data_IF_725609110700
#
_entry.id   IF_725609110700
#
_cell.length_a   1.000
_cell.length_b   1.000
_cell.length_c   1.000
_cell.angle_alpha   90.00
_cell.angle_beta   90.00
_cell.angle_gamma   90.00
#
_symmetry.space_group_name_H-M   'P 1'
#
loop_
_entity.id
_entity.type
_entity.pdbx_description
1 polymer ?
#
# COMPACT_ATOMS: atom_id res chain seq x y z
N UNK A 1 -3.20 15.00 -7.64
CA UNK A 1 -2.42 14.58 -8.71
C UNK A 1 -1.95 13.23 -8.79
N UNK A 2 -1.34 12.38 -7.65
CA UNK A 2 -0.89 11.05 -7.91
C UNK A 2 -2.24 10.00 -8.42
N UNK A 3 -3.20 10.30 -7.68
CA UNK A 3 -4.65 9.20 -8.11
C UNK A 3 -4.71 10.00 -9.74
N UNK A 4 -5.05 10.85 -10.24
CA UNK A 4 -5.37 10.99 -11.11
C UNK A 4 -4.30 10.31 -11.91
N UNK A 5 -2.86 10.61 -12.10
CA UNK A 5 -1.89 10.15 -12.91
C UNK A 5 -2.36 8.81 -12.87
N UNK A 6 -2.46 8.09 -11.71
CA UNK A 6 -2.48 6.85 -10.96
C UNK A 6 -3.77 5.81 -12.80
N UNK A 7 -4.97 6.60 -12.40
CA UNK A 7 -6.19 6.09 -13.20
C UNK A 7 -6.09 6.74 -14.77
N UNK A 8 -5.59 7.85 -15.04
CA UNK A 8 -5.20 8.26 -16.27
C UNK A 8 -4.09 6.90 -17.51
N UNK A 9 -3.29 6.64 -16.74
CA UNK A 9 -2.45 5.75 -16.93
C UNK A 9 -2.74 4.45 -17.80
N UNK A 10 -3.68 3.81 -16.44
CA UNK A 10 -4.26 2.32 -17.25
C UNK A 10 -5.33 2.70 -18.51
N UNK A 11 -5.67 4.20 -18.67
CA UNK A 11 -6.91 4.44 -19.45
C UNK A 11 -5.68 4.77 -20.79
N UNK A 12 -4.41 5.76 -20.82
CA UNK A 12 -3.61 6.04 -21.85
C UNK A 12 -3.32 4.54 -22.26
N UNK A 13 -2.71 3.72 -21.68
CA UNK A 13 -2.42 2.65 -21.94
C UNK A 13 -2.96 1.58 -22.60
N UNK A 14 -4.53 1.68 -22.21
CA UNK A 14 -5.41 0.56 -23.27
C UNK A 14 -5.58 1.17 -24.22
N UNK A 15 -5.81 2.94 -24.74
CA UNK A 15 -5.35 3.86 -25.74
C UNK A 15 -4.23 3.51 -26.73
N UNK A 16 -3.24 3.74 -25.74
CA UNK A 16 -1.77 3.52 -26.76
C UNK A 16 -1.99 2.13 -27.67
N UNK A 17 -2.62 0.98 -27.12
CA UNK A 17 -2.40 -0.01 -27.75
C UNK A 17 -3.49 -0.72 -29.12
N UNK A 18 -4.84 0.65 -29.11
CA UNK A 18 -5.84 0.25 -30.37
C UNK A 18 -5.25 0.54 -31.47
N UNK A 19 -3.80 1.20 -31.47
CA UNK A 19 -3.30 1.29 -33.09
C UNK A 19 -2.87 -0.51 -33.46
N UNK A 20 -2.37 -0.57 -32.50
CA UNK A 20 -1.78 -2.42 -32.55
C UNK A 20 -2.72 -3.24 -32.99
N UNK A 21 -3.97 -2.89 -32.61
CA UNK A 21 -4.75 -4.55 -33.18
C UNK A 21 -5.57 -4.57 -34.54
N UNK A 22 -4.55 -4.69 -35.24
CA UNK A 22 -4.90 -5.26 -36.51
C UNK A 22 -5.73 -6.70 -36.89
N UNK A 23 -7.55 -6.37 -37.16
CA UNK A 23 -7.63 -7.57 -37.88
C UNK A 23 -7.50 -8.08 -38.95
N UNK A 24 -6.99 -9.46 -39.58
CA UNK A 24 -6.94 -9.63 -41.13
C UNK A 24 -8.85 -9.78 -41.84
N UNK A 25 -8.70 -9.18 -42.64
CA UNK A 25 -9.94 -9.24 -43.68
C UNK A 25 -10.11 -10.73 -44.32
N UNK A 26 -11.02 -11.01 -45.05
CA UNK A 26 -10.74 -12.27 -46.10
C UNK A 26 -10.24 -11.82 -47.58
N UNK A 27 -10.27 -10.70 -47.57
CA UNK A 27 -9.68 -10.15 -49.05
C UNK A 27 -8.33 -9.39 -48.90
N UNK A 28 -7.01 -9.84 -47.44
CA UNK A 28 -5.92 -10.38 -47.71
C UNK A 28 -5.27 -8.96 -47.25
N UNK A 29 -6.21 -7.77 -46.94
CA UNK A 29 -6.34 -6.66 -46.21
C UNK A 29 -6.67 -6.52 -44.24
N UNK A 30 -5.80 -5.85 -44.30
CA UNK A 30 -5.69 -6.10 -42.79
C UNK A 30 -6.48 -4.47 -41.99
N UNK A 31 -7.00 -4.28 -41.23
CA UNK A 31 -7.58 -2.68 -40.40
C UNK A 31 -7.66 -2.95 -38.91
N UNK A 32 -7.47 -1.56 -38.30
CA UNK A 32 -7.68 -1.33 -37.52
C UNK A 32 -9.09 -1.94 -36.29
N UNK A 33 -9.02 -2.89 -35.60
CA UNK A 33 -10.18 -3.45 -34.90
C UNK A 33 -11.39 -2.27 -34.65
N UNK A 34 -10.69 -1.34 -33.69
CA UNK A 34 -11.99 -0.32 -33.55
C UNK A 34 -12.32 0.81 -34.84
N UNK A 35 -11.43 0.60 -35.59
CA UNK A 35 -11.69 1.62 -36.87
C UNK A 35 -11.12 1.10 -37.87
N UNK A 36 -12.13 0.44 -38.19
CA UNK A 36 -12.29 -0.48 -39.22
C UNK A 36 -11.85 0.27 -41.07
N UNK A 37 -12.43 1.21 -41.11
CA UNK A 37 -11.89 2.46 -41.49
C UNK A 37 -10.51 2.83 -42.08
N UNK A 38 -9.82 2.14 -41.52
CA UNK A 38 -8.13 2.67 -41.48
C UNK A 38 -7.96 1.52 -41.41
N UNK A 39 -6.88 1.35 -42.53
CA UNK A 39 -6.22 -0.12 -43.16
C UNK A 39 -5.31 -0.12 -42.52
N UNK A 40 -4.40 -1.19 -41.93
CA UNK A 40 -3.44 -1.10 -41.40
C UNK A 40 -1.97 -1.34 -42.46
N UNK A 41 -0.90 -0.59 -41.66
CA UNK A 41 0.14 -0.28 -42.73
C UNK A 41 -0.14 1.07 -44.36
N UNK A 42 -1.08 1.77 -44.04
CA UNK A 42 -1.66 3.17 -44.90
C UNK A 42 -1.07 3.97 -44.06
N UNK A 43 -0.56 5.38 -44.55
CA UNK A 43 -0.49 6.49 -44.25
C UNK A 43 -1.26 7.09 -43.08
N UNK A 44 -2.49 6.71 -42.75
CA UNK A 44 -3.60 7.12 -41.49
C UNK A 44 -3.09 6.48 -40.70
N UNK A 45 -2.97 5.23 -40.83
CA UNK A 45 -2.34 3.75 -39.96
C UNK A 45 -0.90 4.49 -39.08
N UNK A 46 -0.07 5.10 -39.73
CA UNK A 46 1.15 5.42 -39.30
C UNK A 46 1.27 6.72 -38.56
N UNK A 47 0.37 7.71 -38.55
CA UNK A 47 -0.04 8.41 -37.70
C UNK A 47 -0.63 7.83 -36.04
N UNK A 48 -1.50 7.31 -36.45
CA UNK A 48 -2.27 6.67 -34.96
C UNK A 48 -0.79 6.12 -34.40
N UNK A 49 0.20 4.82 -34.75
CA UNK A 49 0.80 4.05 -34.74
C UNK A 49 1.77 5.04 -33.94
N UNK A 50 2.17 5.99 -34.38
CA UNK A 50 3.27 7.14 -33.72
C UNK A 50 3.26 7.61 -32.54
N UNK A 51 1.60 8.10 -32.41
CA UNK A 51 1.12 8.38 -31.59
C UNK A 51 0.63 7.06 -30.18
N UNK A 52 0.03 6.04 -30.36
CA UNK A 52 0.45 4.84 -29.62
C UNK A 52 1.71 4.46 -29.40
N UNK A 53 2.99 4.62 -30.07
CA UNK A 53 4.80 4.27 -29.31
C UNK A 53 4.66 5.43 -28.42
N UNK A 54 4.56 6.74 -28.34
CA UNK A 54 4.78 7.80 -27.76
C UNK A 54 4.65 7.78 -26.10
N UNK A 55 2.91 7.27 -26.32
CA UNK A 55 2.18 6.77 -25.42
C UNK A 55 2.34 5.98 -24.40
N UNK A 56 2.44 4.71 -25.23
CA UNK A 56 3.32 3.58 -24.79
C UNK A 56 5.05 3.99 -23.79
N UNK A 57 5.94 4.60 -24.50
CA UNK A 57 7.18 5.11 -24.04
C UNK A 57 6.54 6.13 -22.77
N UNK A 58 5.73 6.80 -22.89
CA UNK A 58 5.62 7.78 -21.55
C UNK A 58 5.25 6.55 -20.29
N UNK A 59 3.95 5.91 -20.59
CA UNK A 59 3.62 4.77 -20.02
C UNK A 59 4.62 3.95 -18.96
N UNK A 60 6.06 3.75 -20.14
CA UNK A 60 6.82 2.80 -19.36
C UNK A 60 8.03 3.37 -18.76
N UNK A 61 8.23 5.07 -18.49
CA UNK A 61 8.63 5.82 -17.85
C UNK A 61 7.73 5.68 -16.48
N UNK A 62 6.45 5.97 -16.42
CA UNK A 62 5.34 5.70 -15.56
C UNK A 62 5.62 4.67 -14.40
N UNK A 63 5.91 3.61 -15.25
CA UNK A 63 6.03 2.43 -14.58
C UNK A 63 7.24 2.13 -13.99
N UNK A 64 8.69 2.76 -14.56
CA UNK A 64 9.87 2.70 -14.28
C UNK A 64 9.91 3.58 -13.18
N UNK A 65 9.28 4.92 -13.00
CA UNK A 65 9.41 5.37 -11.91
C UNK A 65 8.09 5.06 -10.88
N UNK A 66 7.15 4.63 -10.90
CA UNK A 66 6.24 3.93 -9.72
C UNK A 66 7.35 2.41 -9.34
N UNK A 67 7.91 2.04 -9.89
CA UNK A 67 8.94 0.46 -9.19
C UNK A 67 10.06 1.23 -8.76
N UNK A 68 10.40 2.62 -9.41
CA UNK A 68 11.53 2.73 -8.22
C UNK A 68 10.89 3.26 -7.11
N UNK A 69 9.56 4.06 -6.91
CA UNK A 69 8.94 4.51 -6.04
C UNK A 69 8.92 3.69 -4.75
N UNK A 70 8.14 2.28 -5.37
CA UNK A 70 7.96 1.33 -4.13
C UNK A 70 9.50 0.28 -3.70
N UNK A 71 10.54 0.37 -4.61
CA UNK A 71 11.56 -0.37 -4.22
C UNK A 71 12.41 1.14 -2.94
N UNK A 72 12.17 1.87 -3.14
CA UNK A 72 12.99 3.35 -2.37
C UNK A 72 11.96 3.25 -0.62
N UNK A 73 10.59 3.13 -1.02
CA UNK A 73 9.63 3.35 -0.21
C UNK A 73 9.95 2.88 1.29
N UNK A 74 10.43 1.79 1.48
CA UNK A 74 10.79 0.89 2.65
C UNK A 74 12.23 2.09 3.58
N UNK A 75 13.33 2.19 2.58
CA UNK A 75 14.66 3.09 3.09
C UNK A 75 13.83 4.48 3.77
N UNK A 76 13.33 4.55 3.20
CA UNK A 76 12.73 6.34 3.45
C UNK A 76 12.03 6.22 4.54
N UNK A 77 10.86 5.18 4.41
CA UNK A 77 10.08 5.28 5.31
C UNK A 77 10.80 5.25 6.75
N UNK A 78 11.96 4.29 6.95
CA UNK A 78 12.57 3.77 8.18
C UNK A 78 13.65 5.16 8.81
N UNK A 79 13.74 6.24 7.49
CA UNK A 79 14.42 7.40 8.09
C UNK A 79 13.86 8.63 8.18
N UNK A 80 12.47 8.39 8.55
CA UNK A 80 11.56 9.26 8.70
C UNK A 80 10.99 10.22 7.72
N UNK A 81 11.31 10.38 6.32
CA UNK A 81 11.28 11.19 5.44
C UNK A 81 9.47 11.44 5.22
N UNK A 82 9.05 12.26 6.21
CA UNK A 82 7.55 12.27 5.43
C UNK A 82 7.47 12.84 4.58
N UNK A 83 8.12 13.81 4.26
CA UNK A 83 8.02 14.58 2.80
C UNK A 83 7.87 13.44 1.90
N UNK A 84 8.24 12.40 1.04
CA UNK A 84 8.60 11.22 0.73
C UNK A 84 7.36 10.46 0.57
N UNK A 85 6.71 10.24 2.06
CA UNK A 85 5.78 9.17 1.91
C UNK A 85 4.32 9.85 1.70
N UNK A 86 4.55 11.52 1.93
CA UNK A 86 3.56 12.06 1.65
C UNK A 86 3.20 12.39 -0.16
N UNK A 87 4.20 12.10 -0.71
CA UNK A 87 4.07 12.35 -2.66
C UNK A 87 3.87 11.12 -2.57
N UNK A 88 3.89 9.99 -1.93
CA UNK A 88 3.62 8.40 -2.67
C UNK A 88 2.64 8.08 -1.83
N UNK A 89 1.50 8.94 -1.11
CA UNK A 89 0.93 8.44 -0.45
C UNK A 89 -0.38 7.57 -1.68
N UNK A 90 -0.81 7.88 -2.44
CA UNK A 90 -1.78 7.39 -3.75
C UNK A 90 -1.33 5.99 -3.72
N UNK A 91 0.00 5.91 -4.37
CA UNK A 91 0.36 4.62 -4.00
C UNK A 91 0.05 3.69 -2.82
N UNK A 92 0.64 3.79 -1.89
CA UNK A 92 0.90 2.92 -0.57
C UNK A 92 -0.44 3.12 0.16
N UNK A 93 -1.18 4.01 0.50
CA UNK A 93 -2.22 4.48 1.43
C UNK A 93 -3.85 3.73 1.55
N UNK A 94 -3.60 2.91 0.54
CA UNK A 94 -4.83 1.98 0.44
C UNK A 94 -4.52 0.92 0.47
N UNK A 95 -3.34 0.78 0.96
CA UNK A 95 -2.79 -1.15 1.16
C UNK A 95 -2.09 -0.77 2.72
N UNK A 96 -2.50 -1.81 3.06
CA UNK A 96 -1.87 -2.90 4.15
C UNK A 96 -0.54 -2.74 4.34
N UNK A 97 0.23 -1.86 5.30
CA UNK A 97 1.93 -1.41 5.08
C UNK A 97 3.18 -2.33 4.71
N UNK A 98 2.35 -3.63 5.38
CA UNK A 98 3.13 -5.23 4.75
C UNK A 98 3.10 -5.33 3.49
N UNK A 99 2.50 -4.79 2.61
CA UNK A 99 2.59 -5.55 1.32
C UNK A 99 2.42 -3.72 0.64
N UNK A 100 3.00 -3.37 0.38
CA UNK A 100 2.99 -2.10 -0.23
C UNK A 100 3.52 -2.28 -1.40
N UNK A 101 4.13 -3.30 -1.91
CA UNK A 101 4.67 -3.26 -3.30
C UNK A 101 3.27 -3.83 -4.42
N UNK A 102 1.71 -4.22 -3.54
CA UNK A 102 1.02 -4.75 -4.26
C UNK A 102 0.29 -3.41 -5.37
N UNK A 103 0.40 -2.22 -4.77
CA UNK A 103 -0.24 -0.95 -5.58
C UNK A 103 0.65 -1.21 -7.19
N UNK A 104 1.68 -1.82 -7.10
CA UNK A 104 2.09 -2.42 -8.63
C UNK A 104 1.52 -2.68 -9.38
N UNK A 105 1.17 -4.07 -8.65
CA UNK A 105 0.14 -5.48 -9.50
C UNK A 105 -0.90 -4.82 -9.85
N UNK A 106 -1.77 -4.11 -9.10
CA UNK A 106 -2.57 -3.16 -9.67
C UNK A 106 -2.87 -2.17 -10.58
N UNK A 107 -1.64 -1.46 -10.51
CA UNK A 107 -1.31 -0.63 -11.97
C UNK A 107 -1.03 -1.25 -13.32
N UNK A 108 -0.43 -2.21 -12.97
CA UNK A 108 0.03 -3.26 -13.86
C UNK A 108 -0.75 -4.35 -14.58
N UNK A 109 -2.06 -4.19 -13.79
CA UNK A 109 -2.92 -5.15 -14.31
C UNK A 109 -4.33 -4.88 -15.70
N UNK A 110 -3.84 -3.40 -15.27
CA UNK A 110 -4.53 -2.46 -16.52
C UNK A 110 -4.24 -2.68 -18.20
N UNK A 111 -2.83 -2.51 -18.36
CA UNK A 111 -1.77 -3.15 -19.37
C UNK A 111 -2.31 -3.97 -20.01
N UNK A 112 -1.83 -5.54 -18.71
CA UNK A 112 -2.11 -6.67 -18.72
C UNK A 112 -3.13 -6.78 -19.55
N UNK A 113 -4.37 -5.95 -18.97
CA UNK A 113 -5.96 -6.81 -19.55
C UNK A 113 -5.95 -6.37 -20.87
N UNK A 114 -4.96 -5.62 -21.76
CA UNK A 114 -5.40 -5.24 -23.03
C UNK A 114 -4.20 -5.83 -23.89
N UNK A 115 -2.86 -6.33 -23.42
CA UNK A 115 -2.27 -6.82 -23.89
C UNK A 115 -2.68 -8.15 -25.29
N UNK A 116 -3.40 -8.86 -24.30
CA UNK A 116 -4.18 -10.32 -25.11
C UNK A 116 -5.06 -10.20 -26.49
N UNK A 117 -5.56 -8.83 -26.55
CA UNK A 117 -6.24 -8.57 -27.66
C UNK A 117 -5.25 -7.67 -28.99
N UNK A 118 -3.84 -7.52 -28.25
CA UNK A 118 -2.62 -7.12 -29.38
C UNK A 118 -1.90 -8.27 -30.00
N UNK A 119 -1.72 -8.86 -28.72
CA UNK A 119 -0.89 -10.24 -29.37
C UNK A 119 -1.89 -11.38 -29.77
N UNK A 120 -3.42 -11.61 -29.76
CA UNK A 120 -4.15 -12.61 -29.98
C UNK A 120 -5.27 -12.01 -31.36
N UNK A 121 -4.88 -11.21 -32.07
CA UNK A 121 -5.99 -10.13 -32.32
C UNK A 121 -6.77 -11.18 -33.49
N UNK A 122 -6.58 -12.11 -34.02
CA UNK A 122 -6.75 -13.00 -34.57
C UNK A 122 -7.73 -14.01 -34.23
N UNK A 123 -7.32 -14.59 -33.36
CA UNK A 123 -7.49 -15.70 -32.55
C UNK A 123 -8.59 -15.27 -31.41
N UNK A 124 -9.60 -15.17 -31.19
CA UNK A 124 -10.37 -15.02 -30.13
C UNK A 124 -10.76 -15.92 -28.85
N UNK A 125 -10.28 -16.90 -29.19
CA UNK A 125 -10.07 -18.12 -28.27
C UNK A 125 -8.54 -17.96 -27.19
N UNK A 126 -7.62 -17.94 -28.07
CA UNK A 126 -6.23 -17.53 -27.84
C UNK A 126 -6.45 -16.26 -26.79
N UNK A 127 -6.97 -15.09 -27.27
CA UNK A 127 -7.50 -13.95 -26.76
C UNK A 127 -8.49 -13.73 -25.50
N UNK A 128 -9.80 -14.51 -25.36
CA UNK A 128 -10.01 -15.25 -24.57
C UNK A 128 -9.18 -15.94 -23.27
N UNK A 129 -8.45 -17.00 -23.33
CA UNK A 129 -7.51 -17.84 -22.70
C UNK A 129 -6.59 -16.90 -22.07
N UNK A 130 -6.06 -16.27 -22.88
CA UNK A 130 -4.86 -15.41 -21.88
C UNK A 130 -5.38 -14.18 -20.88
N UNK A 131 -6.69 -13.80 -21.29
CA UNK A 131 -7.29 -12.56 -20.35
C UNK A 131 -7.77 -13.38 -19.26
N UNK A 132 -8.11 -14.31 -19.33
CA UNK A 132 -8.87 -15.57 -18.16
C UNK A 132 -7.62 -16.08 -17.46
N UNK A 133 -6.41 -16.39 -18.34
CA UNK A 133 -4.76 -16.53 -17.28
C UNK A 133 -4.28 -14.97 -16.60
N UNK A 134 -4.40 -13.79 -17.13
CA UNK A 134 -4.28 -12.45 -16.57
C UNK A 134 -5.56 -12.29 -14.88
N UNK A 135 -6.54 -12.76 -15.26
CA UNK A 135 -7.37 -12.25 -13.96
C UNK A 135 -7.27 -13.59 -12.99
N UNK A 136 -6.84 -15.00 -13.34
CA UNK A 136 -6.73 -15.76 -12.35
C UNK A 136 -5.63 -15.63 -11.81
N UNK A 137 -4.62 -15.19 -12.24
CA UNK A 137 -3.00 -15.27 -11.65
C UNK A 137 -3.52 -14.01 -10.91
N UNK A 138 -4.14 -12.22 -10.95
CA UNK A 138 -4.16 -11.39 -9.98
C UNK A 138 -5.45 -11.76 -9.14
N UNK A 139 -6.22 -12.83 -9.77
CA UNK A 139 -7.29 -12.94 -8.62
C UNK A 139 -6.06 -13.77 -7.45
N UNK A 140 -5.51 -15.23 -8.22
CA UNK A 140 -4.44 -15.71 -6.81
C UNK A 140 -3.73 -14.64 -5.89
N UNK A 141 -3.15 -13.73 -6.23
CA UNK A 141 -2.24 -12.77 -5.65
C UNK A 141 -2.83 -12.06 -4.86
N UNK A 142 -4.29 -11.72 -5.05
CA UNK A 142 -5.11 -10.93 -4.34
C UNK A 142 -6.25 -11.73 -3.12
N UNK A 143 -5.81 -13.25 -3.23
CA UNK A 143 -6.63 -14.02 -2.57
C UNK A 143 -5.73 -14.49 -1.26
N UNK A 144 -4.28 -13.98 -1.94
CA UNK A 144 -3.33 -15.10 -1.13
C UNK A 144 -3.19 -13.84 -0.01
N UNK A 145 -2.73 -12.37 -0.06
CA UNK A 145 -1.66 -11.63 0.53
C UNK A 145 -3.31 -10.62 1.20
N UNK A 146 -4.42 -10.69 0.51
CA UNK A 146 -5.19 -9.70 1.26
C UNK A 146 -5.02 -8.37 1.72
N UNK A 147 -4.41 -7.81 0.25
CA UNK A 147 -3.53 -6.14 0.17
C UNK A 147 -4.04 -4.82 0.70
N UNK A 148 -5.65 -4.82 0.88
CA UNK A 148 -6.26 -3.93 1.12
C UNK A 148 -6.52 -3.70 3.01
N UNK A 149 -6.60 -2.55 3.13
CA UNK A 149 -6.89 -2.31 4.56
C UNK A 149 -8.07 -2.81 4.81
N UNK A 150 -9.01 -2.38 4.21
CA UNK A 150 -10.63 -2.49 4.49
C UNK A 150 -11.01 -4.05 4.09
N UNK A 151 -11.05 -5.06 5.05
CA UNK A 151 -11.41 -6.54 4.63
C UNK A 151 -12.47 -6.48 3.69
N UNK A 152 -13.65 -5.34 4.11
CA UNK A 152 -14.54 -5.55 3.07
C UNK A 152 -14.43 -5.39 1.47
N UNK A 153 -13.59 -4.84 1.02
CA UNK A 153 -13.12 -4.17 -0.18
C UNK A 153 -12.07 -5.15 -0.52
N UNK A 154 -11.39 -5.84 -0.10
CA UNK A 154 -10.80 -7.56 -0.70
C UNK A 154 -11.91 -8.61 -0.89
N UNK A 155 -12.65 -8.93 -0.27
CA UNK A 155 -13.57 -9.35 -0.50
C UNK A 155 -14.51 -8.78 -2.06
N UNK A 156 -14.87 -7.51 -1.95
CA UNK A 156 -15.36 -7.39 -3.20
C UNK A 156 -14.79 -7.30 -4.11
N UNK A 157 -13.33 -6.46 -4.00
CA UNK A 157 -12.70 -6.91 -5.51
C UNK A 157 -12.26 -8.30 -6.13
N UNK A 158 -12.16 -9.01 -4.75
CA UNK A 158 -12.23 -10.28 -5.52
C UNK A 158 -13.17 -11.42 -6.32
N UNK A 159 -14.40 -10.71 -5.62
CA UNK A 159 -16.13 -11.19 -5.58
C UNK A 159 -15.75 -10.96 -7.44
N UNK A 160 -15.53 -9.33 -7.70
CA UNK A 160 -15.40 -9.01 -8.98
C UNK A 160 -14.65 -9.54 -9.92
N UNK A 161 -13.71 -9.75 -9.62
CA UNK A 161 -12.54 -10.43 -10.38
C UNK A 161 -13.12 -11.98 -10.42
N UNK A 162 -13.55 -12.39 -9.49
CA UNK A 162 -13.93 -13.64 -10.22
C UNK A 162 -15.18 -13.69 -10.79
N UNK A 163 -16.03 -12.64 -10.97
CA UNK A 163 -17.32 -12.73 -12.22
C UNK A 163 -16.95 -12.46 -13.01
N UNK A 164 -15.95 -11.84 -13.22
CA UNK A 164 -15.17 -11.41 -14.66
C UNK A 164 -14.43 -12.90 -15.33
N UNK A 165 -14.21 -13.39 -14.40
CA UNK A 165 -13.42 -14.88 -15.13
C UNK A 165 -14.41 -15.62 -15.60
N UNK A 166 -15.76 -15.29 -15.02
CA UNK A 166 -16.78 -16.45 -14.92
C UNK A 166 -17.75 -15.98 -16.65
N UNK A 167 -17.81 -14.36 -16.84
CA UNK A 167 -18.07 -13.59 -17.26
C UNK A 167 -17.54 -13.91 -18.97
N UNK A 168 -16.08 -14.42 -19.07
CA UNK A 168 -14.92 -14.74 -19.93
C UNK A 168 -15.17 -15.89 -20.03
N UNK A 169 -15.52 -16.96 -18.95
CA UNK A 169 -15.77 -18.20 -19.47
C UNK A 169 -17.16 -18.62 -19.99
N UNK A 170 -18.19 -17.68 -20.04
CA UNK A 170 -19.33 -17.98 -20.75
C UNK A 170 -19.15 -17.05 -22.17
N UNK A 171 -18.53 -16.08 -21.98
CA UNK A 171 -18.42 -15.65 -23.76
C UNK A 171 -17.11 -16.72 -24.16
N UNK A 172 -16.91 -17.35 -24.11
CA UNK A 172 -16.08 -18.72 -25.12
C UNK A 172 -17.17 -19.14 -25.55
N UNK A 173 -18.13 -19.42 -25.18
CA UNK A 173 -19.55 -20.12 -25.71
C UNK A 173 -20.03 -19.63 -27.24
N UNK A 174 -19.55 -18.57 -26.78
CA UNK A 174 -20.06 -17.83 -28.51
C UNK A 174 -18.94 -17.55 -29.51
N UNK A 175 -18.07 -18.45 -29.18
CA UNK A 175 -16.68 -18.68 -30.37
C UNK A 175 -16.35 -20.12 -30.64
N UNK A 176 -17.07 -20.89 -31.51
CA UNK A 176 -18.42 -20.24 -32.23
C UNK A 176 -19.42 -20.20 -31.69
N UNK A 177 -20.08 -19.07 -32.27
CA UNK A 177 -22.11 -19.05 -32.16
C UNK A 177 -22.94 -20.44 -31.44
N UNK A 178 -22.93 -20.83 -30.47
CA UNK A 178 -23.72 -21.35 -29.81
C UNK A 178 -25.01 -21.16 -30.69
N UNK A 179 -25.56 -22.47 -31.04
CA UNK A 179 -26.82 -22.77 -31.46
C UNK A 179 -28.35 -22.79 -30.77
N UNK A 180 -29.26 -22.64 -30.96
CA UNK A 180 -30.82 -23.34 -30.10
C UNK A 180 -30.33 -23.43 -28.99
N UNK A 181 -31.29 -23.85 -27.78
CA UNK A 181 -31.40 -24.04 -26.44
C UNK A 181 -29.80 -23.58 -25.61
N UNK A 182 -28.64 -24.23 -26.30
CA UNK A 182 -27.73 -24.07 -25.91
C UNK A 182 -27.39 -22.52 -25.34
N UNK A 183 -27.64 -21.91 -26.56
CA UNK A 183 -27.19 -19.89 -26.82
C UNK A 183 -28.01 -19.50 -26.02
N UNK A 184 -29.49 -19.46 -25.19
CA UNK A 184 -29.98 -19.20 -24.91
C UNK A 184 -29.86 -19.44 -23.14
N UNK A 185 -29.12 -20.87 -22.31
CA UNK A 185 -28.95 -21.09 -21.42
C UNK A 185 -26.83 -19.89 -20.98
N UNK A 186 -26.44 -20.04 -22.39
CA UNK A 186 -25.42 -19.11 -22.03
C UNK A 186 -25.67 -17.82 -22.02
N UNK A 187 -26.83 -17.19 -22.64
CA UNK A 187 -26.84 -16.23 -22.35
C UNK A 187 -27.78 -15.59 -21.39
N UNK A 188 -28.42 -16.25 -20.96
CA UNK A 188 -29.13 -16.42 -19.16
C UNK A 188 -27.74 -16.62 -18.38
N UNK A 189 -26.87 -17.57 -18.16
CA UNK A 189 -26.09 -17.40 -17.16
C UNK A 189 -25.21 -16.00 -17.32
N UNK A 190 -24.58 -15.70 -18.67
CA UNK A 190 -24.12 -14.43 -18.71
C UNK A 190 -24.69 -13.16 -18.03
N UNK A 191 -26.17 -13.24 -18.16
CA UNK A 191 -26.89 -11.77 -17.77
C UNK A 191 -26.50 -11.86 -16.53
N UNK A 192 -26.83 -13.17 -15.80
CA UNK A 192 -26.63 -13.17 -14.33
C UNK A 192 -25.52 -13.09 -13.89
N UNK A 193 -24.55 -13.41 -14.57
CA UNK A 193 -23.40 -12.71 -14.06
C UNK A 193 -23.06 -11.53 -13.94
N UNK A 194 -23.68 -10.78 -15.14
CA UNK A 194 -23.48 -9.57 -15.17
C UNK A 194 -24.25 -8.55 -14.28
N UNK A 195 -25.45 -8.96 -14.05
CA UNK A 195 -26.26 -8.52 -13.06
C UNK A 195 -25.98 -8.57 -11.57
N UNK A 196 -25.15 -9.52 -11.02
CA UNK A 196 -24.32 -9.51 -9.96
C UNK A 196 -22.88 -8.67 -10.14
N UNK A 197 -22.17 -8.67 -10.94
CA UNK A 197 -21.24 -7.91 -11.14
C UNK A 197 -21.94 -6.11 -11.00
N UNK A 198 -23.04 -5.79 -11.50
CA UNK A 198 -23.27 -4.63 -11.47
C UNK A 198 -23.73 -4.69 -9.82
N UNK A 199 -24.49 -5.84 -9.19
CA UNK A 199 -24.76 -5.65 -7.63
C UNK A 199 -23.96 -5.32 -6.73
N UNK A 200 -22.49 -5.85 -6.82
CA UNK A 200 -21.27 -5.91 -6.42
C UNK A 200 -20.95 -3.76 -6.36
N UNK A 201 -21.23 -3.36 -7.58
CA UNK A 201 -20.30 -2.31 -7.80
C UNK A 201 -21.69 -1.68 -7.32
N UNK A 202 -22.66 -1.79 -7.21
CA UNK A 202 -24.29 -1.24 -6.47
C UNK A 202 -23.62 -1.14 -4.87
N UNK A 203 -23.87 -2.43 -4.21
CA UNK A 203 -23.20 -2.30 -2.46
C UNK A 203 -21.67 -1.49 -1.97
N UNK A 204 -21.21 -1.31 -3.60
CA UNK A 204 -19.88 -0.79 -2.75
C UNK A 204 -19.60 0.64 -3.26
N UNK A 205 -20.30 0.81 -3.70
CA UNK A 205 -21.08 3.06 -4.06
C UNK A 205 -21.94 3.30 -2.75
N UNK A 206 -22.75 2.51 -2.41
CA UNK A 206 -23.51 2.47 -1.12
C UNK A 206 -22.52 2.61 0.06
N UNK A 207 -21.98 1.74 0.03
CA UNK A 207 -20.45 1.51 1.53
C UNK A 207 -20.02 2.75 1.47
N UNK A 208 -19.83 3.41 0.16
CA UNK A 208 -18.69 4.91 0.12
C UNK A 208 -19.22 5.74 -0.04
N UNK A 209 -20.94 6.07 -0.33
CA UNK A 209 -21.71 7.23 0.78
C UNK A 209 -21.59 6.85 2.03
N UNK A 210 -22.50 5.39 2.39
CA UNK A 210 -22.19 5.68 4.00
C UNK A 210 -20.73 6.22 4.89
N UNK A 211 -19.91 5.62 4.36
CA UNK A 211 -18.12 5.69 4.73
C UNK A 211 -18.09 7.39 4.53
N UNK A 212 -18.55 7.93 3.82
CA UNK A 212 -18.59 9.50 3.66
C UNK A 212 -19.25 10.19 4.03
N UNK A 213 -20.86 9.54 4.59
CA UNK A 213 -21.62 10.35 6.26
C UNK A 213 -21.27 10.21 6.97
N UNK A 214 -20.60 9.17 7.67
CA UNK A 214 -20.20 8.72 8.60
C UNK A 214 -18.68 9.67 9.40
N UNK A 215 -18.67 10.40 8.39
CA UNK A 215 -17.03 11.22 8.59
C UNK A 215 -16.24 10.78 9.36
N UNK A 216 -15.86 9.32 9.66
CA UNK A 216 -14.98 8.61 10.08
C UNK A 216 -13.35 7.97 9.27
N UNK A 217 -12.83 8.53 10.31
CA UNK A 217 -10.99 8.47 9.09
C UNK A 217 -11.04 7.02 8.72
N UNK A 218 -11.16 6.58 7.42
CA UNK A 218 -10.90 5.93 6.65
C UNK A 218 -9.71 4.77 7.87
N UNK A 219 -9.76 3.77 7.69
CA UNK A 219 -8.96 2.48 8.20
C UNK A 219 -8.85 2.36 9.69
N UNK A 220 -9.67 3.47 10.51
CA UNK A 220 -10.04 3.15 11.98
C UNK A 220 -10.77 2.25 12.51
N UNK A 221 -10.33 1.51 14.28
CA UNK A 221 -11.14 0.59 14.49
C UNK A 221 -12.16 0.96 14.68
N UNK A 222 -13.19 2.31 14.31
CA UNK A 222 -14.10 3.03 14.61
C UNK A 222 -15.12 2.61 13.70
N UNK A 223 -14.38 2.07 12.47
CA UNK A 223 -15.32 1.70 11.05
C UNK A 223 -16.94 1.04 11.00
N UNK A 224 -17.23 1.03 10.72
CA UNK A 224 -18.76 0.11 10.46
C UNK A 224 -18.06 -0.99 10.75
N UNK A 225 -19.00 -1.64 11.27
CA UNK A 225 -18.78 -3.33 11.47
C UNK A 225 -19.00 -4.02 9.77
N UNK A 226 -20.03 -3.57 9.04
CA UNK A 226 -19.65 -3.91 7.43
C UNK A 226 -18.52 -3.62 6.96
N UNK A 227 -17.75 -3.07 6.84
CA UNK A 227 -16.67 -2.46 6.69
C UNK A 227 -15.38 -3.47 6.77
N UNK A 228 -15.71 -3.44 8.01
CA UNK A 228 -14.24 -4.31 8.87
C UNK A 228 -14.42 -6.45 8.96
N UNK A 229 -16.14 -6.64 8.23
CA UNK A 229 -16.52 -7.80 8.15
C UNK A 229 -16.57 -8.68 9.27
N UNK A 230 -17.10 -7.67 10.47
CA UNK A 230 -17.24 -8.06 11.48
C UNK A 230 -17.14 -7.16 12.53
N UNK A 231 -16.97 -7.49 14.03
CA UNK A 231 -17.00 -6.02 15.19
C UNK A 231 -15.37 -6.10 15.50
N UNK A 232 -14.76 -5.45 15.46
CA UNK A 232 -13.34 -4.89 15.37
C UNK A 232 -13.08 -5.68 17.30
N UNK A 233 -12.04 -5.97 17.87
CA UNK A 233 -11.56 -6.59 18.96
C UNK A 233 -11.93 -4.99 20.00
N UNK A 234 -12.63 -4.92 21.40
CA UNK A 234 -12.88 -4.08 21.97
C UNK A 234 -10.86 -3.67 22.33
N UNK A 235 -10.48 -2.34 22.17
CA UNK A 235 -9.72 -1.98 22.35
C UNK A 235 -9.04 -1.96 23.99
N UNK A 236 -10.18 -1.52 25.03
CA UNK A 236 -9.69 -1.93 26.32
C UNK A 236 -9.36 -2.92 26.64
N UNK A 237 -9.96 -4.15 26.27
CA UNK A 237 -9.54 -5.59 26.35
C UNK A 237 -8.22 -6.05 25.35
N UNK A 238 -8.18 -5.63 24.63
CA UNK A 238 -6.47 -5.83 24.01
C UNK A 238 -5.27 -4.75 24.72
N UNK A 239 -5.43 -3.42 25.42
CA UNK A 239 -5.08 -3.12 25.95
C UNK A 239 -4.25 -3.67 27.30
N UNK A 240 -5.46 -4.11 27.99
CA UNK A 240 -4.92 -5.14 29.35
C UNK A 240 -4.27 -6.46 28.90
N UNK A 241 -4.86 -7.08 27.94
CA UNK A 241 -3.91 -8.08 27.76
C UNK A 241 -2.54 -7.86 27.40
N UNK A 242 -2.66 -6.69 26.15
CA UNK A 242 -1.24 -6.56 25.85
C UNK A 242 0.02 -6.08 27.35
N UNK A 243 -1.03 -5.07 28.14
CA UNK A 243 -0.59 -5.19 29.85
C UNK A 243 0.35 -6.00 30.72
N UNK A 244 -0.80 -7.55 30.33
CA UNK A 244 -0.98 -8.59 30.96
C UNK A 244 0.09 -9.05 30.75
N UNK A 245 0.25 -9.57 29.07
CA UNK A 245 1.55 -10.24 28.39
C UNK A 245 3.02 -9.71 28.87
N UNK A 246 3.03 -7.81 28.35
CA UNK A 246 4.21 -7.13 29.19
C UNK A 246 4.30 -7.76 30.47
N UNK A 247 3.86 -7.73 31.57
CA UNK A 247 3.82 -8.02 33.03
C UNK A 247 4.58 -9.63 32.97
N UNK A 248 3.67 -10.38 31.94
CA UNK A 248 4.61 -11.91 32.24
C UNK A 248 5.71 -12.10 31.53
N UNK A 249 6.13 -11.45 30.16
CA UNK A 249 7.51 -10.94 30.02
C UNK A 249 8.51 -10.28 30.50
N UNK A 250 8.44 -9.60 31.27
CA UNK A 250 9.03 -8.92 32.33
C UNK A 250 9.41 -9.93 33.17
N UNK A 251 8.60 -10.61 33.63
CA UNK A 251 8.84 -11.86 34.80
C UNK A 251 10.08 -13.15 34.44
N UNK A 252 9.52 -13.87 32.87
CA UNK A 252 10.44 -14.39 32.04
C UNK A 252 11.84 -14.72 31.42
N UNK A 253 12.73 -15.46 32.20
CA UNK A 253 13.76 -15.22 31.77
C UNK A 253 14.26 -15.64 30.24
N UNK A 254 15.17 -14.61 29.84
CA UNK A 254 15.02 -15.06 28.30
C UNK A 254 15.30 -16.14 27.69
N UNK A 255 15.96 -17.35 28.39
CA UNK A 255 16.01 -18.77 27.75
C UNK A 255 14.78 -19.42 27.99
N UNK A 256 13.81 -19.13 28.65
CA UNK A 256 12.34 -19.78 28.87
C UNK A 256 11.23 -19.17 27.59
N UNK A 257 11.87 -17.14 27.69
CA UNK A 257 10.94 -16.71 26.33
C UNK A 257 11.72 -17.35 25.12
N UNK A 258 13.05 -17.19 24.78
CA UNK A 258 13.46 -18.69 23.45
C UNK A 258 12.68 -19.66 23.18
N UNK A 259 12.59 -20.36 24.28
CA UNK A 259 11.83 -21.55 24.48
C UNK A 259 10.42 -21.19 24.11
N UNK A 260 9.63 -20.42 24.39
CA UNK A 260 8.53 -20.22 24.15
C UNK A 260 8.10 -19.87 22.77
N UNK A 261 9.02 -18.82 21.85
CA UNK A 261 9.00 -18.38 20.46
C UNK A 261 9.36 -19.70 19.84
N UNK A 262 10.38 -20.63 19.78
CA UNK A 262 10.89 -21.57 19.33
C UNK A 262 9.52 -22.86 19.34
N UNK A 263 8.54 -22.62 20.19
CA UNK A 263 7.29 -23.48 20.18
C UNK A 263 6.01 -23.25 19.37
N UNK A 264 6.31 -21.71 18.62
CA UNK A 264 5.26 -20.91 18.18
C UNK A 264 5.56 -21.34 17.00
N UNK A 265 4.34 -21.49 15.67
CA UNK A 265 4.47 -21.70 14.21
C UNK A 265 5.09 -20.40 13.40
N UNK A 266 5.60 -20.84 12.22
CA UNK A 266 6.47 -19.84 11.66
C UNK A 266 5.42 -18.95 10.92
N UNK A 267 4.32 -19.14 10.95
CA UNK A 267 3.23 -18.04 10.65
C UNK A 267 3.23 -17.06 11.77
N UNK A 268 2.91 -18.04 13.38
CA UNK A 268 2.93 -17.04 14.78
C UNK A 268 3.88 -16.20 14.84
N UNK A 269 5.10 -16.26 14.71
CA UNK A 269 6.67 -15.72 14.45
C UNK A 269 6.23 -14.58 13.62
N UNK A 270 5.92 -14.93 12.27
CA UNK A 270 5.95 -14.07 11.24
C UNK A 270 4.92 -12.51 11.90
N UNK A 271 3.87 -13.16 12.09
CA UNK A 271 2.73 -12.26 12.88
C UNK A 271 3.41 -11.72 14.17
N UNK A 272 3.91 -12.01 15.13
CA UNK A 272 4.60 -11.11 16.07
C UNK A 272 5.57 -10.31 16.03
N UNK A 273 6.72 -10.48 14.94
CA UNK A 273 7.74 -10.13 14.64
C UNK A 273 7.19 -8.53 14.03
N UNK A 274 5.84 -9.06 12.94
CA UNK A 274 5.19 -7.79 12.11
C UNK A 274 4.37 -6.95 12.98
N UNK A 275 3.92 -7.45 13.94
CA UNK A 275 3.43 -6.79 15.00
C UNK A 275 4.14 -6.37 15.93
N UNK A 276 5.24 -6.40 16.37
CA UNK A 276 6.59 -6.03 17.20
C UNK A 276 6.56 -4.33 16.21
N UNK A 277 6.99 -5.10 15.26
CA UNK A 277 7.30 -3.52 13.78
C UNK A 277 6.55 -2.75 14.23
N UNK A 278 5.20 -2.76 13.56
CA UNK A 278 3.99 -2.29 13.33
C UNK A 278 3.94 -1.38 15.05
N UNK A 279 4.04 -2.11 16.01
CA UNK A 279 3.78 -1.19 17.13
C UNK A 279 5.34 0.03 17.58
N UNK A 280 6.26 -0.94 17.19
CA UNK A 280 7.35 0.07 17.21
C UNK A 280 7.77 1.44 16.75
N UNK A 281 7.19 1.11 15.40
CA UNK A 281 7.31 2.59 14.96
C UNK A 281 5.99 3.58 15.03
N UNK A 282 4.65 2.88 15.58
CA UNK A 282 4.09 4.08 16.25
C UNK A 282 4.53 4.37 17.39
N UNK A 283 4.84 3.69 18.83
CA UNK A 283 5.78 3.77 19.78
C UNK A 283 6.99 4.52 19.49
N UNK A 284 8.13 4.58 18.77
CA UNK A 284 8.99 4.83 18.51
C UNK A 284 9.20 6.27 18.33
N UNK A 285 7.79 7.00 17.64
CA UNK A 285 7.12 8.58 17.78
C UNK A 285 6.86 8.81 19.05
N UNK A 286 6.52 8.16 19.84
CA UNK A 286 5.57 8.48 21.03
C UNK A 286 6.69 8.77 21.84
N UNK A 287 8.26 7.73 22.11
CA UNK A 287 9.11 7.58 22.99
C UNK A 287 9.72 8.60 22.82
N UNK A 288 10.11 8.86 21.49
CA UNK A 288 11.29 9.72 21.05
C UNK A 288 10.36 11.26 21.54
N UNK A 289 9.69 11.58 21.24
CA UNK A 289 8.62 12.53 21.54
C UNK A 289 8.90 12.60 23.13
N UNK A 290 8.44 11.51 23.71
CA UNK A 290 8.47 11.58 25.61
C UNK A 290 9.86 11.74 26.27
N UNK A 291 10.74 11.45 25.35
CA UNK A 291 12.02 11.64 25.72
C UNK A 291 12.47 13.19 25.66
N UNK A 292 11.95 13.77 24.49
CA UNK A 292 12.30 15.61 24.23
C UNK A 292 11.68 15.87 25.35
N UNK A 293 10.52 15.64 25.59
CA UNK A 293 9.88 16.31 26.31
C UNK A 293 10.35 16.32 27.88
N UNK A 294 10.67 14.97 28.38
CA UNK A 294 11.32 14.60 29.32
C UNK A 294 12.52 15.39 29.68
N UNK A 295 14.02 15.55 28.60
CA UNK A 295 14.49 16.05 28.57
C UNK A 295 14.59 18.01 28.26
N UNK A 296 13.58 18.24 28.17
CA UNK A 296 13.48 19.64 28.05
C UNK A 296 13.05 20.04 29.32
N UNK A 297 12.13 19.11 30.08
CA UNK A 297 11.77 19.38 31.70
C UNK A 297 12.98 19.35 32.44
N UNK A 298 13.84 18.51 31.97
CA UNK A 298 14.95 18.53 33.14
C UNK A 298 15.80 19.78 32.95
N UNK A 299 15.95 20.04 31.83
CA UNK A 299 17.06 21.27 31.63
C UNK A 299 16.35 22.82 32.15
N UNK A 300 14.80 22.41 31.78
CA UNK A 300 14.40 23.69 32.67
C UNK A 300 14.65 23.98 34.10
N UNK A 301 14.61 22.14 35.08
CA UNK A 301 14.96 22.78 36.33
C UNK A 301 16.23 22.73 36.89
N UNK A 302 17.24 22.37 35.73
CA UNK A 302 18.79 22.62 36.41
C UNK A 302 18.87 23.95 35.57
N UNK A 303 18.21 24.53 34.72
CA UNK A 303 18.75 25.68 34.81
C UNK A 303 17.91 27.04 35.68
N UNK A 304 16.40 26.41 36.46
CA UNK A 304 16.41 27.05 37.86
C UNK A 304 17.27 27.18 38.85
N UNK A 305 17.82 25.70 38.99
CA UNK A 305 18.77 25.20 39.95
C UNK A 305 20.04 26.23 39.66
N UNK A 306 20.78 26.02 38.69
CA UNK A 306 21.34 27.18 38.73
C UNK A 306 21.22 28.68 38.49
N UNK A 307 19.87 29.54 38.59
CA UNK A 307 19.92 30.40 38.90
C UNK A 307 19.53 30.81 39.95
N UNK A 308 19.21 29.68 40.79
CA UNK A 308 18.50 30.22 42.52
C UNK A 308 20.05 29.78 42.80
N UNK A 309 21.37 29.10 42.76
CA UNK A 309 22.54 29.02 42.95
C UNK A 309 23.45 30.22 42.55
N UNK A 310 23.58 30.92 41.03
CA UNK A 310 24.04 32.28 41.22
C UNK A 310 23.44 33.47 42.22
N UNK A 311 22.24 33.57 42.44
CA UNK A 311 21.58 34.24 43.16
C UNK A 311 22.04 34.29 44.71
N UNK A 312 22.37 33.15 45.23
CA UNK A 312 22.66 32.91 46.67
C UNK A 312 24.43 33.18 46.31
N UNK A 313 25.40 32.49 45.52
CA UNK A 313 26.57 33.04 45.41
C UNK A 313 26.33 34.63 45.60
N UNK A 314 25.69 35.41 44.21
CA UNK A 314 25.62 37.08 44.52
C UNK A 314 25.50 37.55 45.58
N UNK A 315 24.65 36.94 46.54
CA UNK A 315 24.29 37.39 47.78
C UNK A 315 25.10 37.21 48.89
N UNK A 316 26.24 35.75 48.37
CA UNK A 316 27.10 35.85 49.45
C UNK A 316 28.52 36.74 49.17
N UNK A 317 28.84 37.15 48.04
CA UNK A 317 29.84 38.09 47.68
C UNK A 317 29.69 39.63 48.39
N UNK A 318 28.96 39.85 49.26
CA UNK A 318 28.94 41.13 49.78
C UNK A 318 29.25 40.63 51.36
N UNK A 319 30.23 40.62 51.89
CA UNK A 319 31.32 40.42 53.05
C UNK A 319 32.36 41.72 53.05
N UNK A 320 32.18 42.62 54.11
CA UNK A 320 33.10 43.59 53.54
C UNK A 320 34.67 43.31 53.68
N UNK A 321 35.22 43.89 52.92
CA UNK A 321 37.12 43.39 53.16
C UNK A 321 37.53 43.19 54.28
N UNK A 322 38.55 42.51 54.89
CA UNK A 322 38.96 42.57 56.48
C UNK A 322 40.02 41.86 55.95
N UNK A 323 41.30 42.62 55.64
CA UNK A 323 42.60 42.27 55.58
C UNK A 323 43.64 41.57 56.58
N UNK A 324 44.20 40.26 55.89
CA UNK A 324 45.40 39.46 56.22
C UNK A 324 45.99 39.04 55.58
N UNK A 325 47.44 39.36 55.78
CA UNK A 325 48.20 38.69 55.06
C UNK A 325 48.57 37.64 55.77
N UNK A 326 49.20 36.51 55.04
CA UNK A 326 50.18 35.37 55.55
C UNK A 326 50.82 34.93 54.83
N UNK A 327 52.55 34.55 54.98
CA UNK A 327 53.65 34.46 53.76
C UNK A 327 54.03 33.01 54.24
N UNK A 328 54.62 33.13 53.48
CA UNK A 328 55.49 31.75 53.38
C UNK A 328 54.91 30.16 53.05
N UNK A 329 55.37 29.08 52.17
CA UNK A 329 56.22 28.18 51.92
C UNK A 329 56.54 27.45 51.18
N UNK A 330 57.95 27.65 50.01
CA UNK A 330 58.26 26.34 49.23
C UNK A 330 58.52 24.86 49.50
N UNK A 331 58.26 24.31 49.07
CA UNK A 331 58.87 22.47 48.92
C UNK A 331 58.51 22.10 47.76
N UNK A 332 59.54 21.37 47.06
CA UNK A 332 59.29 20.93 45.86
C UNK A 332 59.96 19.30 45.87
N UNK A 333 59.16 18.57 44.69
CA UNK A 333 59.49 17.43 44.13
C UNK A 333 58.56 16.65 45.21
N UNK A 334 58.10 15.14 44.11
CA UNK A 334 58.80 14.36 43.61
C UNK A 334 57.95 13.86 42.19
N UNK A 335 58.59 12.95 41.38
CA UNK A 335 57.50 11.78 40.39
C UNK A 335 57.89 10.80 40.93
N UNK A 336 56.50 9.44 40.96
CA UNK A 336 56.84 8.84 40.05
C UNK A 336 55.60 7.80 39.73
N UNK A 337 55.48 7.05 38.42
CA UNK A 337 54.84 6.20 37.94
C UNK A 337 53.12 6.28 37.94
#
# INVERSE_FOLDING_TARGET
MGQFLQVGFTTMSNIALIPFMCIQHPMGQSSVLQYNAVVCGTDGHSGMVIVGVLLICMGCIFLALLTWLVTVAPTKASKGDMQFLQSCRFLLFRFRVDVWWYGMVVVLRGPLLSLPAVAFTDSARAQLLSLTVVLAVSLAIQLAVWPWKTPAVNLVDGTITLLLVFVIATASAFVPAASGATKDVFVGVSLGFMSLLFLCLGVMLVMVVLALISRGPMGSAQELSVLTLGKGPDLAVLASRFRDMSDVGTQMSHTDLIRTLENLSVYDLRGLATAMTSLGDEWGGALAAHLRTSRRASITTKAGKLDDLHDSATKMRRIPDGSTTVSLSAHPAVCEL
#
